data_IF_932668638902
#
_entry.id   IF_932668638902
#
_cell.length_a   1.000
_cell.length_b   1.000
_cell.length_c   1.000
_cell.angle_alpha   90.00
_cell.angle_beta   90.00
_cell.angle_gamma   90.00
#
_symmetry.space_group_name_H-M   'P 1'
#
loop_
_entity.id
_entity.type
_entity.pdbx_description
1 polymer ?
#
# COMPACT_ATOMS: atom_id res chain seq x y z
N UNK A 1 1.18 1.39 -6.15
CA UNK A 1 1.59 2.10 -7.61
C UNK A 1 2.83 1.17 -7.76
N UNK A 2 3.21 1.41 -9.16
CA UNK A 2 3.85 0.52 -9.78
C UNK A 2 5.01 1.23 -10.63
N UNK A 3 6.10 0.89 -10.33
CA UNK A 3 7.71 1.74 -10.67
C UNK A 3 7.98 1.78 -11.95
N UNK A 4 7.99 2.81 -12.99
CA UNK A 4 7.77 3.13 -14.24
C UNK A 4 9.12 3.15 -15.25
N UNK A 5 9.58 2.94 -13.97
CA UNK A 5 11.88 2.90 -14.51
C UNK A 5 12.77 2.47 -13.51
N UNK A 6 13.56 1.90 -13.86
CA UNK A 6 13.80 1.28 -12.47
C UNK A 6 14.78 2.44 -12.45
N UNK A 7 14.84 1.99 -10.88
CA UNK A 7 15.90 3.84 -10.09
C UNK A 7 16.00 3.47 -8.99
N UNK A 8 17.35 3.96 -8.73
CA UNK A 8 17.67 3.89 -7.18
C UNK A 8 17.62 5.05 -6.02
N UNK A 9 16.33 4.89 -4.77
CA UNK A 9 15.84 5.91 -4.48
C UNK A 9 15.61 5.62 -2.99
N UNK A 10 15.90 6.90 -2.19
CA UNK A 10 16.05 6.28 -0.96
C UNK A 10 17.24 5.16 -0.34
N UNK A 11 17.43 5.20 -0.85
CA UNK A 11 18.91 3.41 -1.25
C UNK A 11 18.21 2.44 -1.63
N UNK A 12 16.68 2.53 -1.84
CA UNK A 12 15.97 1.12 -2.38
C UNK A 12 16.30 0.60 -3.39
N UNK A 13 16.76 -0.79 -4.61
CA UNK A 13 16.90 -0.78 -5.60
C UNK A 13 15.54 -0.60 -6.09
N UNK A 14 14.80 0.12 -6.75
CA UNK A 14 13.66 -0.11 -7.83
C UNK A 14 13.76 -0.57 -9.15
N UNK A 15 12.94 -1.64 -9.53
CA UNK A 15 13.23 -2.21 -10.61
C UNK A 15 11.73 -1.97 -11.63
N UNK A 16 11.67 -1.84 -12.82
CA UNK A 16 10.89 -1.09 -13.54
C UNK A 16 9.68 -2.31 -13.30
N UNK A 17 7.92 -2.26 -12.90
CA UNK A 17 7.20 -2.68 -12.72
C UNK A 17 7.26 -3.61 -11.43
N UNK A 18 7.66 -3.30 -10.32
CA UNK A 18 8.05 -3.41 -8.98
C UNK A 18 6.78 -2.47 -7.99
N UNK A 19 6.16 -3.25 -7.44
CA UNK A 19 5.41 -2.37 -6.44
C UNK A 19 6.21 -1.51 -5.70
N UNK A 20 5.56 0.04 -5.35
CA UNK A 20 6.17 0.80 -4.54
C UNK A 20 5.24 1.18 -3.59
N UNK A 21 5.42 1.61 -2.09
CA UNK A 21 5.04 2.03 -1.44
C UNK A 21 5.78 3.55 -1.17
N UNK A 22 4.41 4.66 -1.12
CA UNK A 22 5.05 5.94 -0.95
C UNK A 22 4.38 6.68 0.59
N UNK A 23 4.87 6.77 0.94
CA UNK A 23 4.56 8.09 2.29
C UNK A 23 4.57 9.21 2.39
N UNK A 24 4.03 10.33 2.14
CA UNK A 24 4.08 11.72 1.94
C UNK A 24 5.02 11.94 0.80
N UNK A 25 4.95 11.64 -0.37
CA UNK A 25 5.13 11.55 -1.71
C UNK A 25 7.21 10.88 -1.06
N UNK A 26 7.70 10.36 -0.30
CA UNK A 26 8.87 9.77 0.29
C UNK A 26 8.50 8.50 -0.44
N UNK A 27 9.78 7.50 -0.73
CA UNK A 27 9.36 6.55 -1.12
C UNK A 27 10.30 5.59 0.06
N UNK A 28 9.27 4.95 0.34
CA UNK A 28 9.43 4.03 1.78
C UNK A 28 9.71 2.23 1.20
N UNK A 29 9.19 1.94 0.69
CA UNK A 29 9.08 0.30 0.34
C UNK A 29 8.99 0.13 -1.14
N UNK A 30 9.61 -0.94 -1.39
CA UNK A 30 9.66 -2.02 -2.86
C UNK A 30 9.61 -2.89 -2.97
N UNK A 31 8.70 -3.46 -3.83
CA UNK A 31 8.88 -5.25 -4.14
C UNK A 31 8.27 -5.24 -5.12
N UNK A 32 8.12 -7.20 -5.47
CA UNK A 32 8.01 -7.29 -6.72
C UNK A 32 5.95 -7.72 -6.09
N UNK A 33 6.20 -7.43 -5.02
CA UNK A 33 4.48 -8.02 -4.99
C UNK A 33 3.78 -6.96 -3.86
N UNK A 34 2.72 -6.73 -4.17
CA UNK A 34 1.80 -5.53 -3.30
C UNK A 34 2.04 -5.83 -2.04
N UNK A 35 1.53 -6.61 -1.60
CA UNK A 35 1.02 -7.24 -0.04
C UNK A 35 2.12 -7.03 0.72
N UNK A 36 3.49 -7.22 0.10
CA UNK A 36 4.78 -7.61 1.05
C UNK A 36 5.26 -5.65 1.24
N UNK A 37 4.93 -5.20 0.14
CA UNK A 37 4.98 -3.65 0.17
C UNK A 37 4.26 -3.24 0.73
N UNK A 38 2.79 -3.23 0.95
CA UNK A 38 1.86 -2.69 2.09
C UNK A 38 2.80 -3.30 3.37
N UNK A 39 2.55 -4.32 3.85
CA UNK A 39 3.42 -4.93 5.03
C UNK A 39 4.57 -4.26 5.40
N UNK A 40 5.54 -3.96 4.83
CA UNK A 40 6.84 -3.30 4.80
C UNK A 40 6.17 -1.46 5.50
N UNK A 41 4.95 -1.07 4.56
CA UNK A 41 5.26 0.54 4.93
C UNK A 41 4.09 0.11 6.51
N UNK A 42 3.17 -0.39 6.10
CA UNK A 42 2.52 -0.62 7.62
C UNK A 42 3.49 -0.76 9.38
N UNK A 43 4.39 -1.59 9.01
CA UNK A 43 5.27 -2.10 10.20
C UNK A 43 6.40 -0.20 10.24
N UNK A 44 6.63 0.45 9.04
CA UNK A 44 7.29 1.70 10.18
C UNK A 44 6.42 2.39 10.23
N UNK A 45 4.95 2.53 10.03
CA UNK A 45 3.78 3.19 10.47
C UNK A 45 3.54 3.18 11.72
N UNK A 46 3.55 4.32 12.88
CA UNK A 46 3.03 3.92 14.37
C UNK A 46 1.56 3.55 13.96
N UNK A 47 0.91 2.56 14.15
CA UNK A 47 -0.31 2.01 14.61
C UNK A 47 -0.96 1.75 15.50
N UNK A 48 0.13 2.22 16.06
CA UNK A 48 -0.59 2.42 18.03
C UNK A 48 -1.86 3.21 18.44
N UNK A 49 -1.72 3.94 17.65
CA UNK A 49 -2.48 5.64 17.44
C UNK A 49 -3.36 5.43 16.48
N UNK A 50 -3.59 4.46 15.74
CA UNK A 50 -4.17 4.74 14.74
C UNK A 50 -5.59 3.67 14.94
N UNK A 51 -6.76 4.13 14.81
CA UNK A 51 -8.19 3.54 14.74
C UNK A 51 -8.95 2.84 13.26
N UNK A 52 -8.42 3.54 12.26
CA UNK A 52 -8.73 3.25 11.03
C UNK A 52 -7.96 3.41 10.18
N UNK A 53 -7.87 2.63 9.31
CA UNK A 53 -7.07 2.67 7.99
C UNK A 53 -8.41 2.19 6.87
N UNK A 54 -8.21 2.97 5.84
CA UNK A 54 -8.81 3.01 4.67
C UNK A 54 -8.01 2.59 3.39
N UNK A 55 -8.59 2.41 2.53
CA UNK A 55 -7.61 1.52 1.66
C UNK A 55 -8.33 1.89 -0.03
N UNK A 56 -7.51 2.58 -0.51
CA UNK A 56 -8.45 3.33 -1.92
C UNK A 56 -7.71 2.75 -3.13
N UNK A 57 -8.67 1.70 -3.64
CA UNK A 57 -8.18 1.06 -4.69
C UNK A 57 -8.31 1.53 -6.27
N UNK A 58 -7.60 1.69 -7.28
CA UNK A 58 -7.19 2.26 -8.54
C UNK A 58 -8.30 1.46 -9.49
N UNK A 59 -8.54 2.39 -10.25
CA UNK A 59 -9.38 1.93 -11.39
C UNK A 59 -8.79 0.48 -11.85
N UNK A 60 -7.36 0.26 -12.26
CA UNK A 60 -6.75 -0.65 -12.71
C UNK A 60 -6.33 -2.64 -11.91
N UNK A 61 -7.08 -1.59 -10.21
CA UNK A 61 -7.03 -3.01 -9.43
C UNK A 61 -8.39 -3.58 -8.91
N UNK A 62 -8.21 -5.17 -9.15
CA UNK A 62 -9.69 -5.90 -8.97
C UNK A 62 -9.92 -5.55 -7.75
N UNK A 63 -11.33 -5.64 -7.56
CA UNK A 63 -12.16 -5.46 -6.09
C UNK A 63 -11.31 -6.45 -5.02
N UNK A 64 -11.43 -7.97 -5.50
CA UNK A 64 -10.67 -9.16 -4.92
C UNK A 64 -9.01 -9.46 -4.40
N UNK A 65 -8.55 -8.60 -5.08
CA UNK A 65 -7.07 -8.13 -4.65
C UNK A 65 -7.18 -7.07 -3.67
N UNK A 66 -8.15 -6.20 -3.41
CA UNK A 66 -7.82 -4.78 -2.65
C UNK A 66 -8.27 -6.15 -1.57
N UNK A 67 -9.61 -6.92 -1.35
CA UNK A 67 -10.43 -7.15 -0.36
C UNK A 67 -9.46 -8.16 0.39
N UNK A 68 -8.33 -9.22 -0.32
CA UNK A 68 -7.19 -10.16 0.05
C UNK A 68 -5.88 -9.17 0.76
N UNK A 69 -6.11 -7.87 0.41
CA UNK A 69 -5.19 -7.09 0.86
C UNK A 69 -5.59 -6.80 2.32
N UNK A 70 -7.06 -5.99 2.18
CA UNK A 70 -7.55 -5.84 3.62
C UNK A 70 -7.35 -6.96 4.52
N UNK A 71 -7.93 -8.26 4.35
CA UNK A 71 -7.73 -9.46 5.12
C UNK A 71 -6.40 -9.47 5.72
N UNK A 72 -5.40 -9.62 4.75
CA UNK A 72 -4.25 -9.90 5.69
C UNK A 72 -3.66 -8.95 6.62
N UNK A 73 -3.84 -7.11 6.75
CA UNK A 73 -3.65 -6.04 7.40
C UNK A 73 -4.55 -6.64 8.53
N UNK A 74 -6.08 -6.41 8.88
CA UNK A 74 -6.71 -7.31 9.65
C UNK A 74 -6.51 -8.43 10.44
N UNK A 75 -5.81 -9.42 9.72
CA UNK A 75 -5.14 -10.78 10.57
C UNK A 75 -3.80 -9.97 11.69
N UNK A 76 -3.16 -9.25 10.87
CA UNK A 76 -2.00 -8.63 11.32
C UNK A 76 -2.89 -7.42 12.66
N UNK A 77 -3.33 -6.61 12.20
CA UNK A 77 -3.92 -5.44 13.08
C UNK A 77 -5.23 -6.05 13.66
N UNK A 78 -5.62 -6.82 14.62
CA UNK A 78 -7.25 -6.97 14.48
C UNK A 78 -7.82 -6.05 15.19
N UNK A 79 -7.07 -5.09 15.70
CA UNK A 79 -7.79 -4.02 16.29
C UNK A 79 -7.91 -2.83 15.55
N UNK A 80 -7.37 -2.51 14.25
CA UNK A 80 -7.57 -1.28 13.75
C UNK A 80 -9.16 -1.82 12.46
N UNK A 81 -9.74 -1.08 12.56
CA UNK A 81 -10.96 -0.63 11.46
C UNK A 81 -10.15 -0.65 9.99
N UNK A 82 -10.40 -1.59 9.48
CA UNK A 82 -10.01 -1.41 7.72
C UNK A 82 -11.25 -1.49 6.70
N UNK A 83 -11.11 -0.39 6.10
CA UNK A 83 -12.07 -0.35 4.75
C UNK A 83 -11.30 -0.08 4.05
N UNK A 84 -12.25 -0.87 2.77
CA UNK A 84 -11.75 -0.73 1.37
C UNK A 84 -12.96 -0.29 0.56
N UNK A 85 -12.28 0.94 -0.13
CA UNK A 85 -13.21 1.88 -1.27
C UNK A 85 -12.65 1.52 -2.66
N UNK A 86 -13.77 1.87 -3.18
CA UNK A 86 -13.17 2.15 -4.56
C UNK A 86 -12.41 3.49 -4.80
N UNK A 87 -11.53 3.82 -5.01
CA UNK A 87 -10.96 5.23 -5.76
C UNK A 87 -10.75 5.39 -6.53
N UNK A 88 -10.83 4.06 -8.02
CA UNK A 88 -10.66 4.56 -9.26
C UNK A 88 -9.41 5.68 -9.86
N UNK A 89 -8.46 5.71 -9.45
CA UNK A 89 -7.95 6.36 -9.19
C UNK A 89 -6.39 6.01 -10.41
N UNK A 90 -6.66 6.57 -11.67
CA UNK A 90 -6.05 6.08 -13.36
C UNK A 90 -4.47 5.61 -13.09
N UNK A 91 -3.69 6.17 -11.87
CA UNK A 91 -2.38 6.57 -11.66
C UNK A 91 -1.81 5.81 -10.38
N UNK A 92 -2.37 5.03 -9.13
CA UNK A 92 -2.12 4.88 -8.03
C UNK A 92 -3.13 3.49 -7.99
N UNK A 93 -2.30 1.99 -8.05
CA UNK A 93 -3.04 0.96 -7.39
C UNK A 93 -3.74 1.04 -5.95
N UNK A 94 -3.15 1.30 -5.03
CA UNK A 94 -3.52 1.83 -3.85
C UNK A 94 -3.15 3.17 -3.33
N UNK A 95 -4.06 4.09 -2.72
CA UNK A 95 -3.63 5.08 -1.61
C UNK A 95 -4.46 4.58 -0.14
N UNK A 96 -3.39 4.49 1.30
CA UNK A 96 -4.05 4.02 2.14
C UNK A 96 -3.51 5.62 3.00
N UNK A 97 -5.34 5.63 3.53
CA UNK A 97 -4.93 6.54 4.46
C UNK A 97 -5.44 5.95 6.32
N UNK A 98 -4.61 6.79 6.79
CA UNK A 98 -4.37 6.39 8.47
C UNK A 98 -5.14 7.21 9.04
N UNK A 99 -6.44 7.17 10.02
CA UNK A 99 -6.32 7.90 11.39
C UNK A 99 -6.36 7.36 12.58
#
# INVERSE_FOLDING_TARGET
>A
TRAVRSTQLGGLNIKKKQAIGLLDGDLLAAGNDTAEVLNKMLAELNLNEAEVITIYYGADTEPTEAEQVSVTIREQHPQLQIEVVRGGQPHYNYIVSIE
#
